data_IF_891491676480
#
_entry.id   IF_891491676480
#
_cell.length_a   1.000
_cell.length_b   1.000
_cell.length_c   1.000
_cell.angle_alpha   90.00
_cell.angle_beta   90.00
_cell.angle_gamma   90.00
#
_symmetry.space_group_name_H-M   'P 1'
#
loop_
_entity.id
_entity.type
_entity.pdbx_description
1 polymer ?
#
# COMPACT_ATOMS: atom_id res chain seq x y z
N UNK A 1 38.43 -12.37 -14.73
CA UNK A 1 38.02 -11.71 -16.11
C UNK A 1 36.91 -12.14 -16.37
N UNK A 2 36.07 -11.87 -16.25
CA UNK A 2 34.91 -12.42 -16.81
C UNK A 2 33.81 -10.98 -16.46
N UNK A 3 33.41 -10.77 -17.73
CA UNK A 3 32.36 -9.35 -17.89
C UNK A 3 31.27 -9.64 -18.46
N UNK A 4 30.38 -10.04 -17.35
CA UNK A 4 28.87 -9.78 -18.31
C UNK A 4 28.11 -8.44 -18.05
N UNK A 5 28.14 -8.27 -19.42
CA UNK A 5 27.68 -7.16 -19.79
C UNK A 5 25.87 -7.54 -19.32
N UNK A 6 25.32 -7.02 -18.84
CA UNK A 6 23.23 -7.36 -18.85
C UNK A 6 23.10 -5.75 -19.81
N UNK A 7 22.17 -6.17 -20.23
CA UNK A 7 21.45 -4.73 -20.99
C UNK A 7 20.65 -4.41 -19.81
N UNK A 8 21.03 -3.05 -19.25
CA UNK A 8 19.78 -2.13 -18.34
C UNK A 8 18.93 -1.98 -19.54
N UNK A 9 17.53 -2.19 -19.00
CA UNK A 9 16.44 -2.10 -19.85
C UNK A 9 16.30 -0.19 -19.20
N UNK A 10 17.47 0.79 -20.38
CA UNK A 10 17.06 1.85 -20.10
C UNK A 10 15.67 2.30 -19.71
N UNK A 11 15.52 3.24 -18.55
CA UNK A 11 13.94 3.59 -17.70
C UNK A 11 13.76 5.13 -18.55
N UNK A 12 14.32 5.31 -19.84
CA UNK A 12 14.43 6.78 -21.12
C UNK A 12 12.95 6.62 -21.61
N UNK A 13 11.78 5.71 -20.96
CA UNK A 13 10.76 6.22 -21.61
C UNK A 13 9.87 6.49 -20.88
N UNK A 14 9.86 6.65 -19.80
CA UNK A 14 9.40 7.53 -18.33
C UNK A 14 9.23 8.98 -18.74
N UNK A 15 10.30 9.39 -19.35
CA UNK A 15 10.02 11.08 -19.58
C UNK A 15 9.26 11.75 -20.79
N UNK A 16 8.80 10.66 -21.63
CA UNK A 16 8.22 11.15 -23.20
C UNK A 16 6.49 11.30 -23.03
N UNK A 17 6.19 10.88 -21.41
CA UNK A 17 4.49 11.52 -21.59
C UNK A 17 3.88 12.10 -20.79
N UNK A 18 5.14 13.92 -20.80
CA UNK A 18 4.37 15.15 -20.52
C UNK A 18 3.37 15.52 -21.55
N UNK A 19 3.08 15.25 -22.42
CA UNK A 19 1.63 15.99 -23.46
C UNK A 19 0.54 15.18 -23.52
N UNK A 20 -0.37 14.98 -22.41
CA UNK A 20 -1.14 15.21 -22.35
C UNK A 20 -2.06 16.04 -21.44
N UNK A 21 -3.20 16.73 -21.40
CA UNK A 21 -4.05 17.46 -20.64
C UNK A 21 -4.39 17.11 -19.03
N UNK A 22 -3.40 16.73 -18.33
CA UNK A 22 -3.44 16.23 -17.34
C UNK A 22 -5.20 17.19 -16.58
N UNK A 23 -5.32 16.49 -16.22
CA UNK A 23 -7.04 16.95 -15.44
C UNK A 23 -5.87 18.00 -14.01
N UNK A 24 -6.66 18.98 -14.20
CA UNK A 24 -5.62 19.97 -13.02
C UNK A 24 -5.94 19.30 -11.53
N UNK A 25 -4.72 19.06 -10.92
CA UNK A 25 -5.30 18.42 -9.55
C UNK A 25 -5.86 19.37 -8.79
N UNK A 26 -6.64 19.16 -7.64
CA UNK A 26 -7.47 19.92 -6.72
C UNK A 26 -7.14 19.45 -5.48
N UNK A 27 -7.59 20.21 -4.68
CA UNK A 27 -7.57 20.32 -2.87
C UNK A 27 -8.01 18.92 -2.68
N UNK A 28 -9.46 18.79 -3.49
CA UNK A 28 -10.31 18.00 -3.06
C UNK A 28 -10.28 16.41 -3.07
N UNK A 29 -8.87 16.44 -3.59
CA UNK A 29 -8.31 15.02 -4.19
C UNK A 29 -7.34 14.66 -3.26
N UNK A 30 -6.81 15.46 -2.34
CA UNK A 30 -5.53 15.14 -1.66
C UNK A 30 -6.17 15.56 0.36
N UNK A 31 -7.19 16.34 0.38
CA UNK A 31 -8.02 16.38 1.64
C UNK A 31 -8.21 15.15 2.31
N UNK A 32 -8.57 14.12 1.52
CA UNK A 32 -8.83 12.62 2.06
C UNK A 32 -7.50 12.04 3.14
N UNK A 33 -6.13 12.44 2.20
CA UNK A 33 -4.89 11.79 2.79
C UNK A 33 -4.54 12.25 4.23
N UNK A 34 -3.89 11.08 4.88
CA UNK A 34 -3.32 11.72 5.96
C UNK A 34 -2.52 12.72 6.84
N UNK A 35 -1.65 12.61 5.24
CA UNK A 35 -0.64 14.10 5.44
C UNK A 35 -1.78 15.41 5.31
N UNK A 36 -2.56 15.27 4.58
CA UNK A 36 -3.24 16.64 3.94
C UNK A 36 -4.48 16.98 4.96
N UNK A 37 -4.42 15.76 6.03
CA UNK A 37 -5.37 16.28 6.55
C UNK A 37 -5.23 17.20 8.39
N UNK A 38 -5.91 18.42 7.94
CA UNK A 38 -5.82 19.40 9.23
C UNK A 38 -4.53 20.20 8.91
N UNK A 39 -4.05 20.42 7.58
CA UNK A 39 -3.04 21.01 6.86
C UNK A 39 -4.18 22.57 6.40
N UNK A 40 -3.85 24.06 6.39
CA UNK A 40 -4.91 24.97 5.69
C UNK A 40 -4.85 24.51 4.32
N UNK A 41 -6.30 24.98 3.55
CA UNK A 41 -5.99 24.68 2.32
C UNK A 41 -4.99 25.34 1.26
N UNK A 42 -4.30 26.10 1.72
CA UNK A 42 -3.47 27.11 0.99
C UNK A 42 -2.16 26.70 1.33
N UNK A 43 -1.85 26.29 1.82
CA UNK A 43 -0.71 25.23 1.79
C UNK A 43 -0.53 24.36 1.56
N UNK A 44 -1.38 23.31 0.96
CA UNK A 44 -1.04 22.25 0.57
C UNK A 44 -2.07 22.91 -1.16
N UNK A 45 -2.71 24.16 -1.76
CA UNK A 45 -2.65 24.52 -3.14
C UNK A 45 -1.65 25.40 -3.36
N UNK A 46 -0.53 25.65 -2.67
CA UNK A 46 1.10 25.99 -2.82
C UNK A 46 1.07 25.04 -3.75
N UNK A 47 1.31 23.33 -3.12
CA UNK A 47 1.86 22.69 -3.58
C UNK A 47 1.59 21.90 -4.94
N UNK A 48 0.28 22.28 -4.36
CA UNK A 48 -0.64 21.37 -6.21
C UNK A 48 0.34 21.73 -7.75
N UNK A 49 0.90 22.67 -8.01
CA UNK A 49 1.96 22.63 -8.91
C UNK A 49 3.00 22.40 -8.96
N UNK A 50 3.33 21.31 -8.33
CA UNK A 50 5.13 20.34 -7.80
C UNK A 50 4.31 18.85 -8.31
N UNK A 51 2.91 18.73 -7.83
CA UNK A 51 2.42 17.28 -8.47
C UNK A 51 1.97 17.33 -9.77
N UNK A 52 3.10 15.92 -10.42
CA UNK A 52 2.85 15.57 -11.75
C UNK A 52 1.58 13.77 -11.02
N UNK A 53 0.26 14.21 -12.03
CA UNK A 53 -0.47 13.04 -11.62
C UNK A 53 -0.01 11.87 -12.87
N UNK A 54 -0.12 10.82 -12.14
CA UNK A 54 0.31 9.66 -13.53
C UNK A 54 -1.42 8.78 -13.39
N UNK A 55 -1.42 8.04 -14.23
CA UNK A 55 -2.21 6.82 -14.31
C UNK A 55 -1.46 5.53 -14.40
N UNK A 56 -1.86 4.31 -13.50
CA UNK A 56 -1.47 3.06 -13.57
C UNK A 56 -2.51 1.97 -13.98
N UNK A 57 -2.61 1.54 -14.99
CA UNK A 57 -3.38 0.08 -15.08
C UNK A 57 -3.07 -0.90 -14.44
N UNK A 58 -4.17 -1.74 -13.90
CA UNK A 58 -3.66 -2.80 -12.97
C UNK A 58 -3.01 -3.80 -13.34
N UNK A 59 -2.05 -4.30 -12.34
CA UNK A 59 -0.94 -4.71 -12.52
C UNK A 59 0.44 -4.51 -12.69
N UNK A 60 0.26 -2.94 -12.77
CA UNK A 60 1.62 -1.96 -13.01
C UNK A 60 1.89 -1.63 -11.88
N UNK A 61 3.42 -1.19 -12.21
CA UNK A 61 4.10 -1.23 -10.58
C UNK A 61 4.77 -0.08 -10.68
N UNK A 62 4.58 0.88 -9.51
CA UNK A 62 5.08 2.06 -9.66
C UNK A 62 6.23 2.42 -9.50
N UNK A 63 7.24 1.71 -8.29
CA UNK A 63 8.68 1.57 -8.04
C UNK A 63 9.21 0.10 -7.78
N UNK A 64 10.23 -0.49 -7.99
CA UNK A 64 10.84 -1.20 -7.31
C UNK A 64 11.84 -1.12 -6.70
N UNK A 65 11.68 -2.09 -5.26
CA UNK A 65 12.98 -1.70 -4.16
C UNK A 65 14.18 -2.23 -5.32
N UNK A 66 15.57 -1.66 -4.00
CA UNK A 66 16.78 -1.12 -5.08
C UNK A 66 16.56 -0.26 -5.90
N UNK A 67 15.62 0.19 -6.56
CA UNK A 67 15.91 1.36 -7.25
C UNK A 67 16.66 2.63 -6.83
N UNK A 68 17.35 3.15 -7.21
CA UNK A 68 18.33 4.20 -6.81
C UNK A 68 17.98 5.58 -7.14
N UNK A 69 17.43 5.23 -8.48
CA UNK A 69 16.43 6.57 -8.84
C UNK A 69 15.55 7.55 -8.41
N UNK A 70 16.01 8.91 -8.67
CA UNK A 70 15.22 9.90 -7.79
C UNK A 70 14.05 9.68 -6.33
N UNK A 71 14.49 10.64 -5.56
CA UNK A 71 13.66 10.04 -4.31
C UNK A 71 12.24 10.13 -4.54
N UNK A 72 11.07 10.05 -5.70
CA UNK A 72 10.05 10.45 -5.71
C UNK A 72 9.31 9.85 -5.03
N UNK A 73 7.87 10.70 -3.94
CA UNK A 73 6.90 10.33 -3.32
C UNK A 73 5.59 10.60 -3.95
N UNK A 74 5.15 9.23 -3.71
CA UNK A 74 3.48 8.99 -4.38
C UNK A 74 2.65 9.68 -3.47
N UNK A 75 1.64 10.33 -3.80
CA UNK A 75 0.47 10.53 -3.35
C UNK A 75 -1.02 9.27 -3.67
N UNK A 76 -1.74 8.75 -3.84
CA UNK A 76 -2.93 7.87 -4.20
C UNK A 76 -4.04 8.80 -4.12
N UNK A 77 -4.70 9.00 -5.49
CA UNK A 77 -5.28 10.03 -5.55
C UNK A 77 -6.77 9.04 -5.61
N UNK A 78 -6.85 7.78 -6.63
CA UNK A 78 -7.87 7.03 -6.78
C UNK A 78 -7.16 5.46 -7.01
N UNK A 79 -7.82 4.93 -6.40
CA UNK A 79 -7.21 3.11 -6.64
C UNK A 79 -7.23 2.62 -5.92
N UNK A 80 -6.63 1.53 -5.56
CA UNK A 80 -5.86 0.62 -4.71
C UNK A 80 -4.40 0.12 -5.09
N UNK A 81 -3.50 0.24 -3.74
CA UNK A 81 -2.10 -0.41 -3.97
C UNK A 81 -1.47 -1.53 -3.25
N UNK A 82 -1.04 -2.24 -3.20
CA UNK A 82 -0.51 -3.33 -2.39
C UNK A 82 1.42 -2.65 -2.13
N UNK A 83 1.78 -2.40 -1.11
CA UNK A 83 2.76 -2.61 -0.58
C UNK A 83 3.44 -3.83 -0.44
N UNK A 84 4.98 -4.24 -1.63
CA UNK A 84 5.11 -5.28 -0.86
C UNK A 84 6.20 -5.77 -0.64
N UNK A 85 6.57 -6.64 -0.08
CA UNK A 85 8.75 -7.02 0.03
C UNK A 85 8.83 -8.51 -0.23
N UNK A 86 9.70 -8.55 -0.97
CA UNK A 86 10.19 -9.62 -1.22
C UNK A 86 11.42 -10.26 -0.44
N UNK A 87 11.37 -11.55 0.15
CA UNK A 87 12.39 -12.12 0.51
C UNK A 87 12.88 -13.23 -0.46
N UNK A 88 13.46 -14.07 -0.03
CA UNK A 88 13.96 -15.62 -0.20
C UNK A 88 13.38 -16.46 -0.59
N UNK A 89 12.06 -16.60 0.04
CA UNK A 89 11.32 -17.46 0.66
C UNK A 89 9.51 -16.88 0.17
N UNK A 90 9.88 -15.79 -0.81
CA UNK A 90 8.70 -15.54 -1.54
C UNK A 90 8.53 -14.13 -1.72
N UNK A 91 7.12 -13.50 -1.44
CA UNK A 91 6.77 -12.20 -1.44
C UNK A 91 5.63 -12.00 0.04
N UNK A 92 6.17 -10.65 0.42
CA UNK A 92 5.14 -10.31 1.98
C UNK A 92 4.24 -9.36 1.42
N UNK A 93 3.27 -9.46 1.52
CA UNK A 93 2.20 -7.98 1.15
C UNK A 93 1.97 -7.17 2.51
N UNK A 94 2.52 -5.98 3.07
CA UNK A 94 2.77 -5.45 3.86
C UNK A 94 1.88 -4.79 4.43
N UNK A 95 0.96 -3.52 3.30
CA UNK A 95 0.07 -2.94 3.46
C UNK A 95 -0.71 -2.57 1.75
N UNK A 96 -2.24 -2.38 1.94
CA UNK A 96 -2.69 -1.78 0.98
C UNK A 96 -3.04 -0.53 1.03
N UNK A 97 -2.70 0.33 -0.27
CA UNK A 97 -2.80 1.82 0.39
C UNK A 97 -4.07 2.03 -0.32
N UNK A 98 -4.73 3.08 -0.48
CA UNK A 98 -5.94 3.57 -1.04
C UNK A 98 -5.90 5.19 -0.97
N UNK A 99 -6.84 6.12 -1.73
CA UNK A 99 -6.81 7.54 -1.58
C UNK A 99 -6.28 8.46 -0.60
N UNK A 100 -5.39 9.16 -0.71
CA UNK A 100 -5.05 9.75 0.12
C UNK A 100 -3.80 9.22 1.18
N UNK A 101 -3.57 8.47 0.88
CA UNK A 101 -1.97 7.87 1.15
C UNK A 101 -1.08 8.27 0.51
N UNK A 102 0.19 8.20 0.95
CA UNK A 102 1.48 8.36 1.30
C UNK A 102 2.25 7.31 0.72
N UNK A 103 3.25 7.30 -0.10
CA UNK A 103 4.67 6.05 -0.42
C UNK A 103 5.48 6.63 -1.28
N UNK A 104 6.94 6.40 -0.56
CA UNK A 104 8.25 6.58 -0.97
C UNK A 104 9.07 7.64 -0.82
N UNK A 105 8.22 7.84 0.63
CA UNK A 105 8.48 8.80 1.38
C UNK A 105 10.01 8.61 2.54
N UNK A 106 10.14 7.38 2.81
CA UNK A 106 11.35 7.45 3.47
C UNK A 106 12.81 7.44 2.64
N UNK A 107 12.34 7.00 1.70
CA UNK A 107 13.79 7.40 0.55
C UNK A 107 14.25 9.09 0.44
N UNK A 108 13.36 10.04 0.86
CA UNK A 108 13.69 11.25 1.01
C UNK A 108 14.06 11.56 2.11
N UNK A 109 13.77 11.30 2.95
CA UNK A 109 14.37 11.84 4.79
C UNK A 109 15.62 10.87 5.27
N UNK A 110 15.59 9.56 4.53
CA UNK A 110 16.54 8.17 4.30
C UNK A 110 17.09 8.05 3.29
N UNK A 111 18.42 9.31 2.80
CA UNK A 111 18.32 8.31 1.35
C UNK A 111 19.50 7.42 1.09
N UNK A 112 19.10 6.12 0.59
CA UNK A 112 19.66 5.11 0.47
C UNK A 112 18.35 4.59 -1.09
N UNK A 113 19.25 3.48 -0.97
CA UNK A 113 18.25 2.23 -1.91
C UNK A 113 16.92 2.12 -1.59
N UNK A 114 15.69 2.06 -2.62
CA UNK A 114 14.46 2.14 -2.27
C UNK A 114 14.04 1.32 -1.47
N UNK A 115 13.76 1.31 0.28
CA UNK A 115 13.76 0.11 1.04
C UNK A 115 12.43 -1.01 0.94
N UNK A 116 11.23 -0.29 -0.19
CA UNK A 116 10.16 -1.15 0.05
C UNK A 116 9.82 -0.79 -1.17
N UNK A 117 9.22 -1.47 -1.89
CA UNK A 117 8.60 -1.46 -3.53
C UNK A 117 7.11 -1.45 -3.35
N UNK A 118 6.00 -1.21 -4.16
CA UNK A 118 5.14 -1.26 -4.47
C UNK A 118 4.50 -1.59 -5.57
N UNK A 119 3.83 -3.07 -5.57
CA UNK A 119 3.41 -3.69 -7.17
C UNK A 119 1.90 -3.93 -6.84
N UNK A 120 1.20 -3.55 -8.12
CA UNK A 120 -0.21 -4.59 -8.37
C UNK A 120 -0.21 -6.15 -8.49
N UNK A 121 -1.49 -6.13 -7.80
CA UNK A 121 -1.83 -7.73 -8.31
C UNK A 121 -2.12 -8.14 -9.62
N UNK A 122 -1.01 -9.34 -9.59
CA UNK A 122 -1.32 -10.25 -11.40
C UNK A 122 -2.24 -11.28 -10.85
N UNK A 123 -3.28 -11.35 -11.49
CA UNK A 123 -3.07 -12.64 -11.36
C UNK A 123 -3.11 -12.92 -12.76
N UNK A 124 -1.85 -14.53 -12.64
CA UNK A 124 -1.76 -15.41 -13.71
C UNK A 124 -0.46 -15.80 -13.30
N UNK A 125 -0.99 -17.64 -12.77
CA UNK A 125 0.42 -18.34 -12.98
C UNK A 125 0.88 -18.86 -14.15
N UNK A 126 2.15 -18.36 -13.99
CA UNK A 126 2.71 -18.85 -14.88
C UNK A 126 4.38 -19.09 -14.26
N UNK A 127 4.93 -20.17 -14.17
CA UNK A 127 5.68 -21.18 -13.87
C UNK A 127 7.39 -20.43 -14.60
N UNK A 128 8.15 -19.92 -13.72
CA UNK A 128 9.39 -18.90 -14.07
C UNK A 128 9.82 -19.89 -13.62
N UNK A 129 10.79 -21.02 -13.97
CA UNK A 129 11.83 -21.57 -13.78
C UNK A 129 13.28 -20.49 -13.51
N UNK A 130 13.97 -20.93 -12.05
CA UNK A 130 15.13 -20.26 -12.04
C UNK A 130 15.75 -18.73 -12.24
N UNK A 131 15.85 -18.32 -11.15
CA UNK A 131 16.70 -17.72 -9.79
C UNK A 131 18.22 -18.09 -10.01
N UNK A 132 18.79 -17.17 -10.34
CA UNK A 132 20.20 -16.25 -9.94
C UNK A 132 19.94 -15.14 -8.77
N UNK A 133 20.59 -14.59 -7.85
CA UNK A 133 20.89 -13.81 -7.24
C UNK A 133 19.90 -12.85 -6.35
N UNK A 134 20.28 -12.99 -4.83
CA UNK A 134 19.78 -12.37 -4.36
C UNK A 134 19.73 -11.07 -3.91
N UNK A 135 18.20 -10.24 -4.59
CA UNK A 135 18.30 -9.09 -3.85
C UNK A 135 16.67 -8.85 -4.12
N UNK A 136 16.66 -8.23 -2.55
CA UNK A 136 15.24 -8.51 -2.07
C UNK A 136 14.81 -7.25 -2.75
N UNK A 137 13.70 -7.68 -4.11
CA UNK A 137 12.93 -6.55 -4.69
C UNK A 137 11.59 -6.16 -3.94
N UNK A 138 11.15 -5.09 -3.29
CA UNK A 138 9.59 -4.77 -2.87
C UNK A 138 8.80 -4.10 -3.71
N UNK A 139 7.79 -4.51 -4.34
CA UNK A 139 7.11 -3.27 -5.00
C UNK A 139 5.87 -2.98 -5.04
N UNK A 140 5.33 -2.21 -4.90
CA UNK A 140 4.33 -0.96 -5.55
C UNK A 140 3.21 -1.07 -6.15
N UNK A 141 1.70 -1.90 -5.91
CA UNK A 141 1.15 -2.53 -7.37
C UNK A 141 -0.18 -1.89 -7.37
N UNK A 142 -0.42 -1.60 -8.84
CA UNK A 142 -2.10 -1.27 -8.44
C UNK A 142 -2.92 -2.38 -8.72
N UNK A 143 -3.76 -2.50 -7.63
CA UNK A 143 -4.82 -3.71 -7.53
C UNK A 143 -6.08 -3.44 -8.37
N UNK A 144 -6.20 -2.26 -8.58
CA UNK A 144 -7.51 -1.69 -9.41
C UNK A 144 -6.56 -0.84 -10.28
N UNK A 145 -7.68 -0.32 -11.71
CA UNK A 145 -6.55 0.83 -11.92
C UNK A 145 -6.91 2.18 -11.43
N UNK A 146 -5.74 2.72 -11.46
CA UNK A 146 -5.74 3.89 -10.22
C UNK A 146 -4.83 5.05 -10.81
N UNK A 147 -4.88 6.68 -10.05
CA UNK A 147 -4.06 7.16 -10.43
C UNK A 147 -3.51 7.76 -8.92
N UNK A 148 -2.12 8.02 -9.25
CA UNK A 148 -1.43 9.16 -8.01
C UNK A 148 -0.56 10.12 -8.50
N UNK A 149 0.03 11.19 -7.32
CA UNK A 149 0.28 12.14 -7.55
C UNK A 149 1.54 11.95 -7.74
N UNK A 150 2.41 12.29 -8.26
CA UNK A 150 3.79 12.31 -8.13
C UNK A 150 4.40 13.40 -7.65
N UNK A 151 5.23 13.55 -6.16
CA UNK A 151 6.29 14.80 -6.41
C UNK A 151 7.74 14.32 -6.11
N UNK A 152 8.56 15.30 -6.52
CA UNK A 152 9.69 15.38 -6.31
C UNK A 152 10.53 15.21 -4.66
N UNK A 153 11.51 14.68 -4.44
CA UNK A 153 11.82 14.82 -3.08
C UNK A 153 12.44 16.19 -2.96
N UNK A 154 12.90 16.89 -3.56
CA UNK A 154 13.13 18.55 -3.50
C UNK A 154 12.04 19.15 -3.31
N UNK A 155 10.70 19.41 -4.12
CA UNK A 155 9.83 19.58 -3.75
C UNK A 155 9.25 19.64 -2.49
N UNK A 156 8.84 18.49 -2.20
CA UNK A 156 8.61 17.65 -0.57
C UNK A 156 9.36 18.40 0.57
N UNK A 157 10.98 18.62 0.23
CA UNK A 157 11.63 19.24 1.60
C UNK A 157 11.72 20.34 1.31
N UNK A 158 11.80 21.12 0.36
CA UNK A 158 11.28 22.47 0.29
C UNK A 158 10.02 23.07 0.85
N UNK A 159 9.13 22.33 0.64
CA UNK A 159 7.53 22.29 1.00
C UNK A 159 7.67 22.03 2.82
N UNK A 160 8.10 21.10 3.59
CA UNK A 160 8.12 21.43 4.72
C UNK A 160 9.20 22.37 5.26
N UNK A 161 9.88 22.62 5.07
CA UNK A 161 11.19 23.45 5.07
C UNK A 161 11.10 25.05 5.31
N UNK A 162 10.07 25.32 4.22
CA UNK A 162 9.09 26.72 4.26
C UNK A 162 7.88 27.01 5.09
N UNK A 163 7.44 25.64 5.61
CA UNK A 163 6.13 25.56 6.75
C UNK A 163 6.73 24.82 7.61
N UNK A 164 6.90 24.94 8.72
CA UNK A 164 7.26 23.72 9.95
C UNK A 164 6.02 23.00 10.62
N UNK A 165 5.24 23.40 10.38
CA UNK A 165 3.92 22.66 10.82
C UNK A 165 3.66 21.77 9.74
N UNK A 166 3.81 22.04 8.76
CA UNK A 166 3.94 20.62 7.17
C UNK A 166 4.64 19.61 7.62
N UNK A 167 6.00 20.04 8.03
CA UNK A 167 7.61 19.47 8.50
C UNK A 167 6.91 18.39 9.94
N UNK A 168 6.04 18.87 11.12
CA UNK A 168 5.31 18.46 11.97
C UNK A 168 4.40 17.41 11.74
N UNK A 169 3.78 17.59 10.64
CA UNK A 169 2.58 16.79 10.10
C UNK A 169 3.07 15.84 9.34
N UNK A 170 4.44 15.78 8.85
CA UNK A 170 5.03 14.53 8.35
C UNK A 170 5.71 13.97 9.24
N UNK A 171 6.33 13.89 10.05
CA UNK A 171 6.50 13.40 11.52
C UNK A 171 5.49 12.37 12.25
N UNK A 172 4.18 13.76 12.25
CA UNK A 172 3.01 12.69 13.33
C UNK A 172 2.92 11.40 12.11
N UNK A 173 2.60 11.48 10.43
CA UNK A 173 2.52 10.28 9.76
C UNK A 173 3.07 9.55 10.15
N UNK A 174 4.66 9.75 10.01
CA UNK A 174 5.64 8.84 10.14
C UNK A 174 5.66 7.81 11.48
N UNK A 175 5.10 8.83 12.44
CA UNK A 175 5.12 8.58 13.74
C UNK A 175 4.38 7.44 14.07
N UNK A 176 3.00 7.88 12.82
CA UNK A 176 1.83 6.53 13.28
C UNK A 176 1.94 5.57 12.73
N UNK A 177 2.67 5.64 11.60
CA UNK A 177 2.91 4.60 10.67
C UNK A 177 4.44 3.44 11.30
N UNK A 178 4.75 3.58 11.91
CA UNK A 178 5.74 3.39 13.00
C UNK A 178 4.96 2.83 14.27
N UNK A 179 4.60 3.26 14.44
CA UNK A 179 3.53 2.75 16.03
C UNK A 179 2.36 1.25 15.15
N UNK A 180 1.80 1.59 13.98
CA UNK A 180 1.21 0.38 13.23
C UNK A 180 2.17 -0.58 12.90
N UNK A 181 3.63 -0.76 12.75
CA UNK A 181 4.54 -1.79 12.17
C UNK A 181 4.56 -1.85 13.51
N UNK A 182 5.15 -1.51 14.39
CA UNK A 182 5.20 -2.13 15.85
C UNK A 182 3.72 -2.96 16.19
N UNK A 183 2.82 -2.18 16.64
CA UNK A 183 1.65 -3.39 16.30
C UNK A 183 1.66 -4.72 15.87
N UNK A 184 2.00 -4.39 14.53
CA UNK A 184 1.87 -5.95 13.77
C UNK A 184 2.95 -6.91 13.72
N UNK A 185 4.12 -6.23 14.67
CA UNK A 185 5.25 -7.32 15.02
C UNK A 185 4.60 -7.96 16.23
N UNK A 186 4.26 -7.45 17.49
CA UNK A 186 2.97 -7.52 18.23
C UNK A 186 2.34 -8.42 18.31
N UNK A 187 1.39 -8.78 17.28
CA UNK A 187 0.58 -9.18 16.67
C UNK A 187 1.30 -10.54 15.99
N UNK A 188 1.95 -10.37 15.45
CA UNK A 188 2.86 -11.66 14.91
C UNK A 188 3.32 -12.56 15.78
N UNK A 189 3.63 -12.01 16.93
CA UNK A 189 4.23 -12.78 18.31
C UNK A 189 3.02 -13.55 18.91
N UNK A 190 2.30 -12.96 19.14
CA UNK A 190 1.13 -13.19 20.04
C UNK A 190 -0.61 -13.70 19.69
N UNK A 191 -0.67 -13.23 18.43
CA UNK A 191 -2.19 -13.72 17.88
C UNK A 191 -1.96 -14.41 16.65
N UNK A 192 -3.01 -15.68 16.91
CA UNK A 192 -2.89 -16.38 15.62
C UNK A 192 -2.97 -15.49 14.38
N UNK A 193 -3.29 -16.90 13.23
CA UNK A 193 -3.53 -16.47 12.05
C UNK A 193 -4.71 -15.90 11.79
N UNK A 194 -5.64 -16.65 12.44
CA UNK A 194 -7.48 -16.16 12.28
C UNK A 194 -7.34 -14.87 13.39
N UNK A 195 -7.03 -14.46 13.91
CA UNK A 195 -6.83 -13.55 14.95
C UNK A 195 -6.57 -12.19 14.07
N UNK A 196 -5.68 -12.52 13.35
CA UNK A 196 -5.00 -11.50 12.43
C UNK A 196 -6.03 -11.17 11.38
N UNK A 197 -6.30 -12.04 11.07
CA UNK A 197 -6.89 -12.00 9.94
C UNK A 197 -8.43 -11.09 10.01
N UNK A 198 -8.63 -11.40 11.25
CA UNK A 198 -10.04 -10.54 11.55
C UNK A 198 -9.50 -8.93 11.80
N UNK A 199 -8.34 -8.96 12.38
CA UNK A 199 -7.64 -7.51 12.73
C UNK A 199 -7.58 -6.75 11.25
N UNK A 200 -6.93 -7.45 10.42
CA UNK A 200 -6.94 -7.45 8.67
C UNK A 200 -7.92 -6.88 7.98
N UNK A 201 -9.42 -7.60 8.26
CA UNK A 201 -10.87 -7.61 7.75
C UNK A 201 -11.11 -5.96 8.09
N UNK A 202 -11.07 -6.25 9.36
CA UNK A 202 -11.55 -4.72 10.35
C UNK A 202 -10.76 -3.14 9.55
N UNK A 203 -9.66 -3.98 9.69
CA UNK A 203 -8.51 -2.17 9.04
C UNK A 203 -9.22 -2.08 7.83
N UNK A 204 -9.28 -3.01 6.92
CA UNK A 204 -9.61 -2.88 5.69
C UNK A 204 -11.21 -2.40 5.73
N UNK A 205 -12.20 -2.46 6.39
CA UNK A 205 -13.32 -1.93 6.64
C UNK A 205 -13.42 -0.68 6.76
N UNK A 206 -12.66 -0.39 8.17
CA UNK A 206 -12.66 1.13 8.33
C UNK A 206 -12.06 2.16 7.34
N UNK A 207 -10.98 1.50 5.98
CA UNK A 207 -10.27 1.89 4.99
C UNK A 207 -11.61 2.32 4.01
N UNK A 208 -11.81 1.22 3.55
CA UNK A 208 -12.43 0.69 2.14
C UNK A 208 -13.90 -0.22 2.82
N UNK A 209 -14.59 0.13 3.64
CA UNK A 209 -15.55 -0.18 3.52
C UNK A 209 -16.89 0.53 3.59
N UNK A 210 -17.62 0.08 2.33
CA UNK A 210 -18.88 0.73 2.34
C UNK A 210 -20.21 0.11 3.08
N UNK A 211 -21.20 1.22 3.81
CA UNK A 211 -21.84 0.71 4.63
C UNK A 211 -23.35 0.47 3.92
N UNK A 212 -24.21 -0.55 3.94
CA UNK A 212 -24.86 -1.19 3.62
C UNK A 212 -26.21 -1.32 4.60
N UNK A 213 -26.77 -0.32 5.11
CA UNK A 213 -27.77 -0.52 6.88
C UNK A 213 -26.76 -1.36 7.60
N UNK A 214 -27.26 -2.67 8.17
CA UNK A 214 -25.86 -2.85 8.93
C UNK A 214 -24.57 -3.83 8.92
N UNK A 215 -24.68 -4.10 7.35
CA UNK A 215 -23.41 -5.03 6.67
C UNK A 215 -22.49 -3.72 5.86
N UNK A 216 -21.30 -3.65 6.27
CA UNK A 216 -20.35 -3.81 5.57
C UNK A 216 -19.39 -4.50 4.23
N UNK A 217 -19.92 -3.65 3.22
CA UNK A 217 -19.33 -4.64 2.09
C UNK A 217 -17.59 -3.92 2.12
N UNK A 218 -16.95 -4.53 1.88
CA UNK A 218 -15.33 -4.30 2.10
C UNK A 218 -14.49 -5.06 1.02
N UNK A 219 -14.78 -4.27 -0.45
CA UNK A 219 -13.92 -4.47 -1.85
C UNK A 219 -12.54 -4.08 -1.79
N UNK A 220 -11.50 -5.52 -0.94
CA UNK A 220 -10.38 -5.61 -0.51
C UNK A 220 -9.32 -5.47 -2.39
N UNK A 221 -10.01 -6.45 -2.69
CA UNK A 221 -9.32 -6.62 -4.20
C UNK A 221 -8.27 -7.41 -4.42
N UNK A 222 -7.98 -8.36 -3.23
CA UNK A 222 -7.08 -9.34 -2.83
C UNK A 222 -7.09 -10.29 -2.83
N UNK A 223 -6.34 -11.61 -3.67
CA UNK A 223 -6.40 -12.68 -3.21
C UNK A 223 -5.79 -12.90 -2.20
N UNK A 224 -6.62 -14.57 -2.23
CA UNK A 224 -6.64 -15.38 -0.93
C UNK A 224 -4.82 -15.14 -0.49
N UNK A 225 -3.74 -15.49 -1.71
CA UNK A 225 -2.63 -15.41 -1.26
C UNK A 225 -1.78 -14.60 -0.76
N UNK A 226 -2.29 -13.09 -1.06
CA UNK A 226 -2.02 -11.70 -0.49
C UNK A 226 -2.57 -11.30 1.07
N UNK A 227 -4.13 -11.81 0.60
CA UNK A 227 -4.15 -11.72 2.19
C UNK A 227 -3.52 -12.78 3.30
N UNK A 228 -3.21 -13.66 3.04
CA UNK A 228 -2.29 -14.91 3.56
C UNK A 228 -0.64 -13.77 3.81
N UNK A 229 -0.25 -13.36 2.81
CA UNK A 229 1.12 -12.15 3.01
C UNK A 229 0.67 -11.48 3.50
N UNK A 230 -0.34 -10.89 3.72
CA UNK A 230 -0.79 -9.26 4.69
C UNK A 230 -0.70 -9.78 6.01
N UNK A 231 -1.11 -10.99 6.65
CA UNK A 231 -1.34 -11.48 7.55
C UNK A 231 -0.53 -12.43 8.44
N UNK A 232 0.36 -12.32 7.46
CA UNK A 232 1.68 -13.63 7.73
C UNK A 232 1.10 -15.12 8.27
N UNK A 233 0.62 -15.39 7.13
CA UNK A 233 0.18 -16.97 6.99
C UNK A 233 -0.10 -17.44 5.90
N UNK A 234 -0.19 -19.26 5.79
CA UNK A 234 -0.25 -19.78 4.34
C UNK A 234 -1.99 -19.37 4.10
N UNK A 235 -1.94 -19.47 2.49
CA UNK A 235 -2.90 -19.88 1.95
C UNK A 235 -4.67 -20.35 2.26
N UNK A 236 -3.78 -21.53 3.10
CA UNK A 236 -4.44 -22.57 3.27
C UNK A 236 -5.58 -21.91 5.05
N UNK A 237 -4.30 -21.62 5.63
CA UNK A 237 -5.02 -20.96 6.93
C UNK A 237 -5.48 -20.16 6.75
N UNK A 238 -5.35 -19.15 6.05
CA UNK A 238 -6.42 -17.87 5.62
C UNK A 238 -7.58 -18.66 5.01
N UNK A 239 -7.62 -19.66 4.25
CA UNK A 239 -9.02 -20.00 3.65
C UNK A 239 -9.51 -20.92 4.53
N UNK A 240 -9.17 -20.98 5.41
CA UNK A 240 -9.48 -21.77 6.76
C UNK A 240 -10.64 -21.11 8.19
N UNK A 241 -9.89 -19.84 8.38
CA UNK A 241 -10.35 -18.65 8.90
C UNK A 241 -11.49 -18.20 8.38
N UNK A 242 -11.33 -17.58 7.40
CA UNK A 242 -12.47 -17.08 6.36
C UNK A 242 -13.77 -18.18 6.09
N UNK A 243 -13.58 -19.11 5.92
CA UNK A 243 -14.68 -20.13 5.97
C UNK A 243 -15.09 -20.39 7.39
N UNK A 244 -14.45 -20.71 8.32
CA UNK A 244 -14.57 -20.44 9.89
C UNK A 244 -16.01 -19.02 9.80
N UNK A 245 -15.00 -18.08 9.58
CA UNK A 245 -16.16 -16.87 9.83
C UNK A 245 -17.14 -16.76 8.89
N UNK A 246 -17.14 -17.12 7.77
CA UNK A 246 -18.94 -17.44 7.23
C UNK A 246 -20.00 -18.00 7.71
N UNK A 247 -18.96 -19.24 8.24
CA UNK A 247 -20.02 -20.86 8.56
C UNK A 247 -20.69 -20.38 9.81
N UNK A 248 -19.91 -19.20 10.32
CA UNK A 248 -20.36 -18.66 11.93
C UNK A 248 -21.36 -17.18 11.47
N UNK A 249 -21.37 -17.13 9.90
CA UNK A 249 -22.37 -15.96 9.70
C UNK A 249 -21.59 -14.69 9.92
N UNK A 250 -20.34 -14.43 10.52
CA UNK A 250 -19.80 -13.00 11.08
C UNK A 250 -19.34 -12.44 9.49
N UNK A 251 -19.22 -13.22 8.01
CA UNK A 251 -19.26 -12.50 7.10
C UNK A 251 -19.56 -13.66 5.76
N UNK A 252 -19.37 -12.91 4.66
CA UNK A 252 -20.11 -13.69 3.20
C UNK A 252 -18.43 -13.22 2.74
N UNK A 253 -18.51 -14.57 1.66
CA UNK A 253 -17.12 -14.36 0.87
C UNK A 253 -17.82 -14.22 -0.02
N UNK A 254 -17.35 -12.60 -0.84
CA UNK A 254 -17.36 -12.27 -2.73
C UNK A 254 -15.86 -11.86 -3.24
N UNK A 255 -15.82 -12.40 -4.64
CA UNK A 255 -15.17 -12.31 -5.41
C UNK A 255 -13.92 -10.77 -5.21
N UNK A 256 -12.78 -11.05 -3.78
CA UNK A 256 -12.21 -10.14 -4.08
C UNK A 256 -12.53 -9.19 -3.45
N UNK A 257 -13.71 -9.64 -2.62
CA UNK A 257 -14.56 -8.77 -1.01
C UNK A 257 -14.77 -9.67 -0.54
N UNK A 258 -14.97 -8.59 0.93
CA UNK A 258 -16.00 -9.79 2.04
C UNK A 258 -17.07 -8.39 2.21
N UNK A 259 -18.21 -9.44 2.68
CA UNK A 259 -19.01 -8.66 3.74
C UNK A 259 -19.46 -8.51 4.95
N UNK A 260 -18.83 -7.70 5.78
CA UNK A 260 -18.87 -7.84 7.54
C UNK A 260 -20.23 -7.69 7.62
N UNK A 261 -20.36 -9.08 8.34
CA UNK A 261 -22.11 -9.24 8.61
C UNK A 261 -22.32 -9.13 10.37
N UNK A 262 -21.13 -9.44 11.07
CA UNK A 262 -21.23 -9.20 12.69
C UNK A 262 -19.70 -8.56 12.84
N UNK A 263 -19.47 -7.12 12.82
CA UNK A 263 -18.15 -6.75 13.35
C UNK A 263 -17.83 -7.14 14.63
N UNK A 264 -18.94 -7.02 16.41
CA UNK A 264 -18.38 -6.99 17.19
C UNK A 264 -17.70 -8.20 16.96
N UNK A 265 -18.39 -9.22 16.69
CA UNK A 265 -17.90 -10.50 16.98
C UNK A 265 -16.25 -10.60 15.96
N UNK A 266 -16.27 -10.21 15.03
CA UNK A 266 -14.66 -9.68 14.32
C UNK A 266 -13.91 -9.16 15.28
N UNK A 267 -14.06 -8.20 15.98
CA UNK A 267 -13.60 -7.59 16.67
C UNK A 267 -13.14 -7.81 18.04
N UNK A 268 -14.05 -8.98 18.60
CA UNK A 268 -13.76 -10.13 19.96
C UNK A 268 -12.42 -11.28 19.53
N UNK A 269 -12.82 -11.36 18.29
CA UNK A 269 -12.00 -12.55 17.39
C UNK A 269 -10.55 -11.63 17.33
N UNK A 270 -10.21 -10.49 16.84
CA UNK A 270 -9.16 -9.73 16.18
C UNK A 270 -7.82 -9.53 18.34
N UNK A 271 -9.11 -9.84 19.02
CA UNK A 271 -8.55 -9.03 20.57
C UNK A 271 -8.14 -10.70 21.06
N UNK A 272 -8.25 -11.66 20.57
CA UNK A 272 -8.31 -13.01 21.22
C UNK A 272 -6.83 -13.12 21.11
N UNK A 273 -5.68 -13.43 22.09
CA UNK A 273 -4.65 -14.23 21.92
C UNK A 273 -4.78 -15.47 21.54
N UNK A 274 -4.05 -15.91 20.51
CA UNK A 274 -3.76 -17.42 19.83
C UNK A 274 -4.15 -18.21 21.03
N UNK A 275 -5.22 -19.58 21.50
CA UNK A 275 -5.00 -20.48 22.49
C UNK A 275 -4.13 -21.37 22.09
#
# INVERSE_FOLDING_TARGET
MWTVRRPVATFSAVRSLRAGRAPRMSWTLLRSGQLFRGLDPDDVTALLPAFAPRSLKRGRQLFAQGDVDEADVFVVLSGRFTVAREHRDGRAVTTVLGPGDMVGELSVFDPGPRTVTAVTAVTAVTAVTAVTAVTAVTAVTAVTGGRVAMLTSSDLLAWGTSRPHVAARLLQVLARRLRRTNSTVVDLMFVDVAGRMAKALLELAARFGQRHGPEVWVPHGLTQVELGQLVGGSRETVNRALSEFAGRGWLRLENRAVVLLDLPRLAQRARAAGS
#
